data_IF_288109837596
#
_entry.id   IF_288109837596
#
_cell.length_a   1.000
_cell.length_b   1.000
_cell.length_c   1.000
_cell.angle_alpha   90.00
_cell.angle_beta   90.00
_cell.angle_gamma   90.00
#
_symmetry.space_group_name_H-M   'P 1'
#
loop_
_entity.id
_entity.type
_entity.pdbx_description
1 polymer ?
#
# COMPACT_ATOMS: atom_id res chain seq x y z
N UNK A 1 18.71 -8.38 29.21
CA UNK A 1 17.17 -9.24 28.92
C UNK A 1 17.09 -9.71 27.81
N UNK A 2 17.53 -11.06 27.81
CA UNK A 2 16.86 -11.44 26.19
C UNK A 2 15.46 -11.29 25.47
N UNK A 3 15.38 -10.44 24.40
CA UNK A 3 14.29 -10.03 23.69
C UNK A 3 13.54 -11.14 23.71
N UNK A 4 12.82 -12.02 24.40
CA UNK A 4 11.90 -13.08 23.95
C UNK A 4 10.82 -12.05 23.34
N UNK A 5 11.18 -11.97 21.60
CA UNK A 5 10.11 -11.86 20.38
C UNK A 5 9.15 -13.01 20.35
N UNK A 6 7.67 -12.82 20.96
CA UNK A 6 7.02 -13.66 20.71
C UNK A 6 6.56 -13.94 19.04
N UNK A 7 6.06 -14.76 19.25
CA UNK A 7 6.02 -15.53 17.35
C UNK A 7 4.59 -15.20 17.02
N UNK A 8 4.76 -15.28 15.73
CA UNK A 8 3.27 -14.45 14.74
C UNK A 8 2.26 -15.54 15.56
N UNK A 9 1.99 -16.42 15.68
CA UNK A 9 0.96 -17.27 16.20
C UNK A 9 0.44 -15.90 17.46
N UNK A 10 1.55 -15.95 18.73
CA UNK A 10 0.92 -15.38 19.82
C UNK A 10 0.74 -13.63 19.57
N UNK A 11 1.52 -13.18 18.81
CA UNK A 11 1.05 -11.67 18.69
C UNK A 11 0.10 -11.27 17.65
N UNK A 12 -0.67 -12.96 16.55
CA UNK A 12 -1.61 -12.62 15.99
C UNK A 12 -3.00 -13.31 17.07
N UNK A 13 -2.94 -13.49 17.89
CA UNK A 13 -4.02 -13.91 18.93
C UNK A 13 -3.84 -12.82 19.77
N UNK A 14 -2.84 -12.24 20.11
CA UNK A 14 -3.35 -11.30 21.30
C UNK A 14 -3.42 -10.16 20.37
N UNK A 15 -3.23 -9.55 18.99
CA UNK A 15 -3.88 -8.31 18.41
C UNK A 15 -5.35 -8.70 18.38
N UNK A 16 -5.44 -10.18 17.74
CA UNK A 16 -7.62 -10.16 17.80
C UNK A 16 -8.38 -10.14 19.18
N UNK A 17 -7.93 -10.40 20.28
CA UNK A 17 -7.91 -10.10 21.34
C UNK A 17 -8.68 -9.06 22.24
N UNK A 18 -6.96 -8.05 21.80
CA UNK A 18 -7.15 -6.50 21.74
C UNK A 18 -8.00 -5.78 20.70
N UNK A 19 -8.36 -6.28 19.92
CA UNK A 19 -9.47 -5.72 18.66
C UNK A 19 -10.66 -6.01 19.40
N UNK A 20 -11.18 -7.60 19.74
CA UNK A 20 -12.39 -7.96 20.09
C UNK A 20 -12.72 -7.16 21.41
N UNK A 21 -11.53 -6.61 21.98
CA UNK A 21 -11.96 -5.73 23.44
C UNK A 21 -12.03 -4.36 23.40
N UNK A 22 -12.01 -3.69 22.15
CA UNK A 22 -12.40 -2.60 21.48
C UNK A 22 -10.66 -1.52 21.74
N UNK A 23 -9.70 -2.13 22.25
CA UNK A 23 -8.30 -1.82 22.24
C UNK A 23 -7.97 -1.66 20.78
N UNK A 24 -8.35 -0.95 20.03
CA UNK A 24 -7.60 -0.49 18.67
C UNK A 24 -6.36 -0.31 18.65
N UNK A 25 -5.92 0.51 19.17
CA UNK A 25 -4.27 0.95 19.19
C UNK A 25 -3.08 -0.01 19.60
N UNK A 26 -3.25 -0.90 20.31
CA UNK A 26 -2.82 -2.33 21.06
C UNK A 26 -2.80 -3.19 19.90
N UNK A 27 -4.16 -3.78 19.21
CA UNK A 27 -4.45 -3.93 18.24
C UNK A 27 -3.34 -3.84 17.00
N UNK A 28 -3.68 -2.93 16.63
CA UNK A 28 -3.10 -2.29 15.23
C UNK A 28 -1.37 -2.38 15.85
N UNK A 29 -1.15 -1.89 17.00
CA UNK A 29 0.91 -2.32 17.28
C UNK A 29 0.94 -3.89 16.84
N UNK A 30 0.25 -4.62 17.77
CA UNK A 30 0.06 -5.94 18.00
C UNK A 30 0.47 -6.97 16.48
N UNK A 31 -0.85 -6.68 15.61
CA UNK A 31 -0.98 -6.64 14.34
C UNK A 31 0.39 -6.65 13.31
N UNK A 32 0.40 -5.24 13.47
CA UNK A 32 1.68 -4.74 12.58
C UNK A 32 3.02 -5.62 12.85
N UNK A 33 3.28 -5.78 14.16
CA UNK A 33 4.36 -6.83 14.62
C UNK A 33 4.24 -8.01 13.98
N UNK A 34 2.80 -8.35 13.91
CA UNK A 34 2.87 -9.64 13.25
C UNK A 34 3.19 -9.63 12.10
N UNK A 35 2.78 -9.05 11.12
CA UNK A 35 3.19 -8.55 9.72
C UNK A 35 4.72 -8.05 9.01
N UNK A 36 5.29 -7.95 10.02
CA UNK A 36 6.68 -7.80 9.72
C UNK A 36 7.61 -8.99 10.44
N UNK A 37 7.00 -9.83 11.22
CA UNK A 37 7.87 -11.18 11.25
C UNK A 37 7.38 -12.30 10.43
N UNK A 38 5.95 -12.26 9.74
CA UNK A 38 5.49 -13.07 8.78
C UNK A 38 4.49 -12.19 7.85
N UNK A 39 5.39 -11.73 6.45
CA UNK A 39 4.65 -10.95 5.34
C UNK A 39 3.19 -11.61 4.71
N UNK A 40 3.58 -13.25 4.91
CA UNK A 40 2.98 -13.92 3.97
C UNK A 40 1.52 -14.79 4.98
N UNK A 41 1.51 -14.11 6.40
CA UNK A 41 0.40 -14.45 6.92
C UNK A 41 -1.11 -13.66 6.54
N UNK A 42 -1.63 -14.03 5.86
CA UNK A 42 -3.21 -13.13 5.03
C UNK A 42 -4.02 -12.94 6.85
N UNK A 43 -3.91 -13.53 7.64
CA UNK A 43 -4.85 -13.42 9.03
C UNK A 43 -4.30 -12.17 9.66
N UNK A 44 -3.31 -11.66 9.50
CA UNK A 44 -2.39 -10.98 10.18
C UNK A 44 -2.75 -9.39 9.20
N UNK A 45 -2.79 -9.81 7.80
CA UNK A 45 -3.11 -8.07 7.60
C UNK A 45 -4.60 -8.35 7.85
N UNK A 46 -5.39 -9.43 7.00
CA UNK A 46 -6.83 -8.65 7.64
C UNK A 46 -7.24 -8.60 9.07
N UNK A 47 -6.69 -8.91 9.90
CA UNK A 47 -7.33 -8.66 11.15
C UNK A 47 -6.72 -6.88 10.87
N UNK A 48 -5.48 -6.56 10.77
CA UNK A 48 -4.61 -5.56 10.55
C UNK A 48 -6.08 -4.47 10.23
N UNK A 49 -6.19 -5.20 8.64
CA UNK A 49 -6.90 -3.92 8.24
C UNK A 49 -8.59 -3.46 8.76
N UNK A 50 -8.87 -4.41 9.80
CA UNK A 50 -10.14 -3.75 10.58
C UNK A 50 -9.79 -2.91 12.04
N UNK A 51 -8.38 -2.27 12.25
CA UNK A 51 -8.47 -1.58 13.52
C UNK A 51 -7.35 -0.67 12.70
N UNK A 52 -7.12 -0.11 11.66
CA UNK A 52 -6.32 0.92 10.97
C UNK A 52 -7.24 1.81 10.50
N UNK A 53 -6.92 2.79 11.19
CA UNK A 53 -7.95 4.45 11.23
C UNK A 53 -7.94 4.64 9.43
N UNK A 54 -6.72 4.43 8.45
CA UNK A 54 -7.51 5.24 7.35
C UNK A 54 -7.96 4.39 6.46
N UNK A 55 -8.76 4.87 5.22
CA UNK A 55 -9.44 4.07 4.22
C UNK A 55 -7.74 3.47 3.77
N UNK A 56 -7.01 4.65 3.16
CA UNK A 56 -5.75 4.02 2.42
C UNK A 56 -4.78 2.78 3.33
N UNK A 57 -4.60 2.93 4.14
CA UNK A 57 -3.61 1.57 4.98
C UNK A 57 -4.90 0.71 4.90
N UNK A 58 -6.22 0.66 5.38
CA UNK A 58 -7.11 -0.39 5.34
C UNK A 58 -7.05 -1.35 3.84
N UNK A 59 -6.86 -0.38 2.58
CA UNK A 59 -6.70 -1.10 0.99
C UNK A 59 -5.44 -1.66 1.42
N UNK A 60 -4.16 -0.97 1.25
CA UNK A 60 -3.14 -1.60 1.78
C UNK A 60 -3.53 -3.27 2.20
N UNK A 61 -4.01 -3.13 3.25
CA UNK A 61 -3.62 -4.38 4.24
C UNK A 61 -4.38 -5.17 3.37
N UNK A 62 -5.71 -5.16 2.73
CA UNK A 62 -6.72 -5.74 1.84
C UNK A 62 -6.07 -6.61 0.74
N UNK A 63 -5.37 -5.62 -0.44
CA UNK A 63 -4.50 -5.93 -1.14
C UNK A 63 -3.24 -6.90 -1.01
N UNK A 64 -2.99 -6.97 0.28
CA UNK A 64 -1.94 -8.01 0.89
C UNK A 64 -2.19 -9.48 1.30
N UNK A 65 -3.68 -9.32 1.85
CA UNK A 65 -4.74 -10.43 2.26
C UNK A 65 -4.48 -11.62 0.65
N UNK A 66 -4.64 -10.38 -0.50
CA UNK A 66 -5.60 -10.87 -2.01
C UNK A 66 -4.10 -11.11 -2.42
N UNK A 67 -2.74 -10.48 -2.63
CA UNK A 67 -1.82 -11.17 -2.86
C UNK A 67 -1.05 -12.40 -2.57
N UNK A 68 -1.74 -12.69 -1.23
CA UNK A 68 -1.14 -14.01 -0.58
C UNK A 68 -2.16 -15.21 -0.99
N UNK A 69 -3.58 -14.93 -0.85
CA UNK A 69 -4.60 -15.86 -1.17
C UNK A 69 -5.75 -15.07 -2.04
N UNK A 70 -5.83 -15.11 -2.99
CA UNK A 70 -6.11 -14.15 -4.26
C UNK A 70 -8.31 -14.38 -3.92
N UNK A 71 -8.16 -15.72 -3.39
CA UNK A 71 -9.72 -15.88 -3.15
C UNK A 71 -10.19 -15.75 -1.80
N UNK A 72 -9.84 -14.88 -1.36
CA UNK A 72 -9.73 -14.75 0.16
C UNK A 72 -11.19 -13.71 0.13
N UNK A 73 -12.42 -14.25 0.14
CA UNK A 73 -13.77 -13.73 0.13
C UNK A 73 -13.71 -12.10 0.97
N UNK A 74 -13.78 -12.61 2.54
CA UNK A 74 -13.77 -11.13 3.18
C UNK A 74 -13.18 -10.02 2.27
N UNK A 75 -12.07 -10.28 2.42
CA UNK A 75 -11.08 -9.10 1.42
C UNK A 75 -11.56 -8.30 0.40
N UNK A 76 -12.02 -9.31 -0.39
CA UNK A 76 -11.93 -8.75 -1.87
C UNK A 76 -13.28 -7.77 -1.14
N UNK A 77 -14.51 -8.86 -0.38
CA UNK A 77 -15.52 -8.24 0.68
C UNK A 77 -15.00 -6.31 0.68
N UNK A 78 -14.27 -6.10 1.17
CA UNK A 78 -13.41 -5.07 1.93
C UNK A 78 -12.63 -4.20 1.09
N UNK A 79 -12.36 -4.84 -0.48
CA UNK A 79 -11.86 -3.44 -1.01
C UNK A 79 -13.22 -2.81 -2.08
N UNK A 80 -14.19 -3.78 -1.97
CA UNK A 80 -15.58 -3.24 -2.67
C UNK A 80 -16.29 -2.27 -2.00
N UNK A 81 -16.04 -2.48 -0.47
CA UNK A 81 -16.68 -1.42 0.18
C UNK A 81 -15.70 -0.54 0.44
N UNK A 82 -14.75 -0.43 0.15
CA UNK A 82 -14.14 1.14 0.05
C UNK A 82 -13.69 1.74 -1.23
N UNK A 83 -14.20 0.88 -2.29
CA UNK A 83 -14.29 1.35 -3.47
C UNK A 83 -15.24 2.44 -3.78
N UNK A 84 -16.82 1.88 -2.81
CA UNK A 84 -17.79 3.09 -2.95
C UNK A 84 -17.57 3.79 -1.89
N UNK A 85 -16.77 4.19 -1.56
CA UNK A 85 -16.48 5.43 -0.66
C UNK A 85 -15.20 5.94 -1.02
N UNK A 86 -14.24 5.54 -1.89
CA UNK A 86 -13.37 6.30 -2.24
C UNK A 86 -14.48 7.34 -2.96
N UNK A 87 -13.59 8.95 -3.14
CA UNK A 87 -14.39 9.52 -4.34
C UNK A 87 -13.56 8.45 -6.02
N UNK A 88 -14.14 8.41 -6.89
CA UNK A 88 -13.66 8.13 -8.48
C UNK A 88 -12.06 8.88 -8.30
N UNK A 89 -11.37 7.63 -8.00
CA UNK A 89 -9.98 8.45 -8.38
C UNK A 89 -9.55 8.52 -9.84
N UNK A 90 -9.42 9.80 -9.93
CA UNK A 90 -8.77 10.21 -11.30
C UNK A 90 -8.46 9.07 -12.14
N UNK A 91 -9.06 8.39 -13.19
CA UNK A 91 -7.88 7.29 -13.75
C UNK A 91 -6.58 7.97 -13.70
N UNK A 92 -5.55 6.94 -13.51
CA UNK A 92 -3.92 7.24 -13.09
C UNK A 92 -4.18 7.92 -14.79
N UNK A 93 -3.14 8.94 -14.75
CA UNK A 93 -3.26 10.13 -15.74
C UNK A 93 -3.35 9.56 -17.03
N UNK A 94 -4.22 9.40 -17.72
CA UNK A 94 -3.74 9.66 -19.35
C UNK A 94 -2.72 10.31 -19.41
N UNK A 95 -1.37 9.81 -20.40
CA UNK A 95 -0.05 10.74 -20.61
C UNK A 95 -0.65 12.27 -20.75
N UNK A 96 -0.12 13.20 -19.94
CA UNK A 96 -0.47 14.38 -20.37
C UNK A 96 0.36 14.93 -21.68
N UNK A 97 -0.80 14.97 -22.61
CA UNK A 97 -0.42 15.39 -23.57
C UNK A 97 -0.94 16.58 -24.18
N UNK A 98 -0.11 16.96 -24.48
CA UNK A 98 -0.13 18.50 -25.29
C UNK A 98 -1.35 18.62 -25.81
N UNK A 99 -2.59 19.30 -25.03
CA UNK A 99 -3.61 19.40 -26.36
C UNK A 99 -3.84 19.96 -27.46
N UNK A 100 -2.41 20.86 -27.74
CA UNK A 100 -2.11 21.71 -28.96
C UNK A 100 -1.30 20.46 -30.01
N UNK A 101 -0.80 19.37 -29.69
CA UNK A 101 -0.14 18.49 -30.33
C UNK A 101 -0.15 16.83 -30.05
N UNK A 102 -0.40 16.67 -28.88
CA UNK A 102 -0.62 15.39 -28.46
C UNK A 102 0.49 14.92 -27.85
N UNK A 103 2.07 15.34 -28.04
CA UNK A 103 3.06 14.64 -27.78
C UNK A 103 3.11 15.03 -26.26
N UNK A 104 3.68 13.76 -25.42
CA UNK A 104 3.85 13.68 -23.78
C UNK A 104 4.81 14.53 -23.30
N UNK A 105 4.39 15.40 -22.03
CA UNK A 105 5.05 16.67 -21.69
C UNK A 105 6.27 16.56 -20.55
N UNK A 106 6.99 15.20 -20.79
CA UNK A 106 7.76 15.27 -19.93
C UNK A 106 9.21 15.06 -21.05
N UNK A 107 9.78 16.26 -21.04
CA UNK A 107 11.21 16.51 -21.84
C UNK A 107 12.38 15.91 -21.28
N UNK A 108 12.44 14.95 -21.87
CA UNK A 108 14.06 14.72 -21.24
C UNK A 108 15.05 16.16 -22.03
N UNK A 109 15.99 16.53 -21.00
CA UNK A 109 16.53 17.28 -21.10
C UNK A 109 17.49 17.05 -21.67
N UNK A 110 17.91 17.24 -23.21
CA UNK A 110 18.39 17.61 -24.29
C UNK A 110 19.17 18.72 -24.01
N UNK A 111 20.10 19.06 -23.39
CA UNK A 111 20.83 19.80 -23.57
C UNK A 111 21.71 20.17 -24.56
N UNK A 112 20.95 21.29 -25.48
CA UNK A 112 21.42 21.79 -26.54
C UNK A 112 22.29 22.45 -26.52
N UNK A 113 24.07 22.53 -26.45
CA UNK A 113 24.80 23.56 -26.65
C UNK A 113 25.39 23.47 -28.11
N UNK A 114 25.19 24.14 -28.93
CA UNK A 114 25.72 24.32 -30.37
C UNK A 114 27.10 24.60 -30.08
N UNK A 115 27.69 24.91 -31.17
CA UNK A 115 28.80 26.09 -31.47
C UNK A 115 29.92 25.87 -31.09
N UNK A 116 30.66 25.29 -31.91
CA UNK A 116 32.07 25.97 -32.15
C UNK A 116 32.98 25.29 -33.46
N UNK A 117 32.40 26.27 -34.17
CA UNK A 117 33.22 26.78 -35.78
C UNK A 117 33.85 27.39 -35.28
N UNK A 118 35.62 26.87 -34.81
CA UNK A 118 35.94 27.93 -35.37
C UNK A 118 37.54 26.94 -35.81
N UNK A 119 38.17 27.51 -37.32
CA UNK A 119 39.05 26.86 -38.28
C UNK A 119 40.49 26.31 -37.48
N UNK A 120 40.84 25.72 -38.85
CA UNK A 120 41.85 25.49 -39.27
C UNK A 120 42.79 26.48 -40.05
N UNK A 121 43.67 26.58 -39.47
CA UNK A 121 45.16 27.54 -40.30
C UNK A 121 46.16 27.12 -39.30
#
# INVERSE_FOLDING_TARGET
MENNIPGVTELLRHGIAAAQSGRTEEARQTLLRATELDERNEQSWLWLSGVVELLPDRRVCLENVLAINPDHAPAQAGLRWLDQRAPPSPPTAAPELCPRCASPLFQTSEVSEGDIGSKIA
#
